data_IF_576750085858
#
_entry.id   IF_576750085858
#
_cell.length_a   1.000
_cell.length_b   1.000
_cell.length_c   1.000
_cell.angle_alpha   90.00
_cell.angle_beta   90.00
_cell.angle_gamma   90.00
#
_symmetry.space_group_name_H-M   'P 1'
#
loop_
_entity.id
_entity.type
_entity.pdbx_description
1 polymer ?
#
# COMPACT_ATOMS: atom_id res chain seq x y z
N UNK A 1 5.15 16.40 11.06
CA UNK A 1 4.92 15.67 9.64
C UNK A 1 5.31 14.84 8.94
N UNK A 2 5.15 13.86 8.32
CA UNK A 2 5.47 12.88 7.82
C UNK A 2 5.84 13.92 6.43
N UNK A 3 7.07 13.15 6.12
CA UNK A 3 7.71 13.45 4.29
C UNK A 3 7.56 11.98 3.37
N UNK A 4 6.60 12.16 2.45
CA UNK A 4 6.45 11.13 1.86
C UNK A 4 7.34 11.04 0.56
N UNK A 5 7.62 9.95 0.37
CA UNK A 5 8.48 9.13 -0.89
C UNK A 5 7.92 8.03 -1.84
N UNK A 6 7.24 8.62 -2.83
CA UNK A 6 6.63 7.65 -4.05
C UNK A 6 7.36 7.68 -4.55
N UNK A 7 7.37 5.90 -4.72
CA UNK A 7 8.40 4.73 -5.77
C UNK A 7 7.39 4.41 -6.60
N UNK A 8 7.42 5.00 -8.10
CA UNK A 8 7.18 4.81 -9.13
C UNK A 8 7.80 3.86 -10.11
N UNK A 9 7.18 3.12 -10.88
CA UNK A 9 8.29 2.18 -12.31
C UNK A 9 7.88 2.63 -13.73
N UNK A 10 9.06 2.21 -14.03
CA UNK A 10 8.75 2.73 -15.60
C UNK A 10 9.43 1.29 -16.63
N UNK A 11 9.36 1.94 -17.97
CA UNK A 11 9.56 0.74 -18.77
C UNK A 11 9.21 -0.54 -18.46
N UNK A 12 9.28 -1.55 -17.88
CA UNK A 12 8.83 -2.55 -17.36
C UNK A 12 8.82 -3.25 -15.82
N UNK A 13 7.53 -3.78 -15.26
CA UNK A 13 7.76 -4.65 -14.44
C UNK A 13 9.20 -5.56 -13.92
N UNK A 14 8.82 -5.72 -12.68
CA UNK A 14 10.23 -6.80 -12.19
C UNK A 14 11.59 -6.22 -12.23
N UNK A 15 11.78 -4.96 -12.63
CA UNK A 15 13.49 -4.10 -12.73
C UNK A 15 13.35 -4.24 -10.64
N UNK A 16 13.00 -4.70 -9.38
CA UNK A 16 13.18 -4.29 -8.13
C UNK A 16 12.91 -3.36 -7.29
N UNK A 17 11.41 -2.78 -7.69
CA UNK A 17 10.86 -1.74 -6.99
C UNK A 17 11.16 -1.94 -6.01
N UNK A 18 10.16 -2.98 -4.89
CA UNK A 18 9.75 -3.43 -3.63
C UNK A 18 11.67 -3.27 -2.72
N UNK A 19 12.50 -4.21 -3.35
CA UNK A 19 13.46 -4.08 -2.95
C UNK A 19 14.54 -2.53 -3.12
N UNK A 20 13.78 -1.88 -3.87
CA UNK A 20 14.85 -0.59 -3.69
C UNK A 20 14.21 0.33 -2.53
N UNK A 21 12.82 -0.01 -2.88
CA UNK A 21 11.87 0.82 -1.44
C UNK A 21 12.09 0.29 -0.07
N UNK A 22 12.31 -0.81 0.08
CA UNK A 22 13.41 -1.56 1.39
C UNK A 22 14.37 -1.21 1.76
N UNK A 23 15.53 -1.15 0.37
CA UNK A 23 16.47 -0.42 0.58
C UNK A 23 16.47 0.91 1.33
N UNK A 24 16.11 1.81 0.94
CA UNK A 24 15.77 3.07 0.95
C UNK A 24 15.49 3.33 2.57
N UNK A 25 14.38 2.86 3.29
CA UNK A 25 13.55 2.33 4.12
C UNK A 25 15.09 2.26 4.71
N UNK A 26 15.68 1.03 4.92
CA UNK A 26 16.86 0.46 5.73
C UNK A 26 17.63 1.61 6.09
N UNK A 27 17.99 2.70 4.66
CA UNK A 27 19.21 3.46 5.22
C UNK A 27 18.74 4.71 5.60
N UNK A 28 17.28 5.00 5.77
CA UNK A 28 17.03 5.68 6.30
C UNK A 28 17.34 5.72 8.01
N UNK A 29 16.55 4.30 8.35
CA UNK A 29 16.89 4.18 9.52
C UNK A 29 18.03 4.05 9.81
N UNK A 30 18.95 3.48 9.41
CA UNK A 30 20.19 3.72 9.69
C UNK A 30 20.89 5.47 9.51
N UNK A 31 19.98 6.40 9.48
CA UNK A 31 20.14 7.56 9.54
C UNK A 31 19.22 8.26 11.25
N UNK A 32 18.83 7.34 11.57
CA UNK A 32 17.75 7.36 12.72
C UNK A 32 16.80 8.24 12.24
N UNK A 33 16.37 7.70 11.41
CA UNK A 33 14.77 8.55 11.28
C UNK A 33 13.85 7.45 11.01
N UNK A 34 12.21 7.54 11.54
CA UNK A 34 11.32 5.85 11.90
C UNK A 34 10.50 6.54 9.89
N UNK A 35 10.17 5.17 9.77
CA UNK A 35 10.15 4.61 8.56
C UNK A 35 8.28 4.03 8.89
N UNK A 36 7.79 4.02 7.84
CA UNK A 36 6.41 2.94 7.38
C UNK A 36 6.36 3.27 6.03
N UNK A 37 6.05 1.90 5.45
CA UNK A 37 6.02 1.01 4.23
C UNK A 37 4.44 1.21 3.29
N UNK A 38 4.19 1.43 2.13
CA UNK A 38 2.96 0.95 1.71
C UNK A 38 3.23 0.75 0.96
N UNK A 39 2.22 -0.13 0.41
CA UNK A 39 2.01 -1.22 -1.06
C UNK A 39 0.71 -0.83 -2.16
N UNK A 40 0.55 -0.39 -3.03
CA UNK A 40 -0.49 0.33 -3.69
C UNK A 40 -0.42 -0.60 -4.94
N UNK A 41 -0.94 -1.87 -5.36
CA UNK A 41 -1.36 -2.46 -6.05
C UNK A 41 -2.39 -2.13 -6.94
N UNK A 42 -2.24 -2.18 -8.35
CA UNK A 42 -3.19 -1.82 -9.43
C UNK A 42 -4.57 -3.01 -9.53
N UNK A 43 -4.18 -4.15 -9.05
CA UNK A 43 -4.77 -5.43 -9.21
C UNK A 43 -6.48 -4.97 -8.30
N UNK A 44 -7.46 -6.04 -9.00
CA UNK A 44 -8.60 -5.73 -8.75
C UNK A 44 -9.07 -6.94 -7.26
N UNK A 45 -8.16 -7.92 -7.50
CA UNK A 45 -8.80 -8.80 -5.79
C UNK A 45 -8.51 -7.68 -4.41
N UNK A 46 -9.47 -7.95 -3.61
CA UNK A 46 -9.43 -7.10 -2.68
C UNK A 46 -8.15 -7.51 -1.65
N UNK A 47 -7.85 -8.79 -1.77
CA UNK A 47 -6.13 -9.17 -0.83
C UNK A 47 -5.77 -10.31 -1.97
N UNK A 48 -4.62 -10.81 -1.76
CA UNK A 48 -3.87 -12.02 -2.83
C UNK A 48 -4.28 -13.29 -2.24
N UNK A 49 -4.93 -13.55 -1.14
CA UNK A 49 -5.50 -14.71 -0.37
C UNK A 49 -6.26 -15.57 -1.87
N UNK A 50 -6.91 -14.81 -2.77
CA UNK A 50 -7.77 -15.91 -3.92
C UNK A 50 -6.39 -15.94 -4.95
N UNK A 51 -5.52 -15.50 -4.71
CA UNK A 51 -4.68 -15.83 -5.93
C UNK A 51 -3.97 -17.13 -6.14
N UNK A 52 -3.37 -17.46 -7.22
CA UNK A 52 -2.25 -19.08 -7.06
C UNK A 52 -1.00 -18.60 -6.63
N UNK A 53 -0.79 -19.16 -5.52
CA UNK A 53 1.46 -18.36 -5.16
C UNK A 53 2.10 -18.95 -5.99
N UNK A 54 2.10 -19.91 -7.33
CA UNK A 54 2.94 -20.64 -8.17
C UNK A 54 2.65 -19.47 -9.40
N UNK A 55 2.11 -18.71 -9.41
CA UNK A 55 1.83 -18.04 -10.47
C UNK A 55 2.43 -16.84 -10.14
N UNK A 56 2.00 -15.88 -9.13
CA UNK A 56 1.98 -14.49 -8.32
C UNK A 56 3.16 -14.54 -7.13
N UNK A 57 3.35 -15.49 -6.55
CA UNK A 57 4.45 -15.29 -5.73
C UNK A 57 3.44 -15.75 -4.41
N UNK A 58 4.52 -15.79 -3.36
CA UNK A 58 3.81 -16.09 -1.74
C UNK A 58 2.82 -15.37 -1.13
N UNK A 59 1.87 -15.66 -0.36
CA UNK A 59 0.73 -14.48 0.16
C UNK A 59 2.16 -14.48 1.53
N UNK A 60 1.96 -13.43 1.93
CA UNK A 60 2.78 -12.38 2.98
C UNK A 60 1.69 -12.27 4.02
N UNK A 61 1.90 -12.82 5.67
CA UNK A 61 0.37 -12.87 6.35
C UNK A 61 1.07 -11.87 7.39
N UNK A 62 0.49 -10.24 8.28
CA UNK A 62 1.13 -9.80 8.90
C UNK A 62 0.44 -9.96 10.46
N UNK A 63 0.75 -9.31 11.09
CA UNK A 63 0.67 -9.96 12.82
C UNK A 63 -0.92 -9.38 13.03
N UNK A 64 -1.75 -8.70 12.18
CA UNK A 64 -2.96 -8.61 12.40
C UNK A 64 -3.81 -9.49 11.48
N UNK A 65 -2.99 -10.25 10.84
CA UNK A 65 -3.86 -11.10 10.25
C UNK A 65 -4.03 -11.30 8.82
N UNK A 66 -3.77 -9.88 8.33
CA UNK A 66 -4.12 -9.57 6.59
C UNK A 66 -3.14 -10.53 5.88
N UNK A 67 -3.66 -11.12 4.93
CA UNK A 67 -3.15 -11.77 3.64
C UNK A 67 -3.02 -10.86 2.63
N UNK A 68 -1.51 -10.78 2.39
CA UNK A 68 -1.01 -8.92 1.21
C UNK A 68 0.30 -9.56 0.29
N UNK A 69 0.52 -8.99 -0.27
CA UNK A 69 1.34 -8.97 -1.19
C UNK A 69 3.01 -8.95 -0.79
N UNK A 70 3.62 -10.03 -1.40
CA UNK A 70 5.10 -10.47 -0.78
C UNK A 70 5.81 -9.41 -0.38
N UNK A 71 5.69 -8.00 -1.42
CA UNK A 71 6.19 -6.89 -0.91
C UNK A 71 6.65 -6.51 0.66
N UNK A 72 5.42 -7.06 1.17
CA UNK A 72 5.32 -6.71 2.35
C UNK A 72 6.44 -7.12 3.54
N UNK A 73 6.46 -8.28 3.21
CA UNK A 73 7.66 -9.01 3.67
C UNK A 73 9.12 -8.51 3.33
N UNK A 74 9.31 -8.20 2.27
CA UNK A 74 10.69 -7.49 1.97
C UNK A 74 10.96 -5.93 2.44
N UNK A 75 9.70 -5.30 3.19
CA UNK A 75 9.71 -4.30 3.79
C UNK A 75 10.03 -4.50 5.71
N UNK A 76 9.55 -5.26 5.79
CA UNK A 76 10.20 -5.93 7.24
C UNK A 76 11.15 -6.54 7.48
N UNK A 77 11.57 -7.23 6.20
CA UNK A 77 12.97 -7.87 6.18
C UNK A 77 13.61 -6.65 6.54
N UNK A 78 13.96 -5.30 5.90
CA UNK A 78 14.74 -4.43 5.39
C UNK A 78 14.73 -3.06 6.74
N UNK A 79 13.42 -3.34 6.90
CA UNK A 79 12.86 -1.82 8.04
C UNK A 79 12.87 -2.69 9.46
N UNK A 80 12.43 -1.84 10.53
CA UNK A 80 11.93 -2.13 11.73
C UNK A 80 10.35 -1.82 11.76
N UNK A 81 9.98 -1.03 10.77
CA UNK A 81 8.49 -0.81 10.46
C UNK A 81 7.82 -2.16 10.47
N UNK A 82 6.83 -1.89 11.87
CA UNK A 82 5.71 -2.51 12.16
C UNK A 82 4.24 -2.70 10.48
N UNK A 83 4.21 -3.90 10.08
CA UNK A 83 2.89 -3.48 8.71
C UNK A 83 2.34 -4.43 9.53
N UNK A 84 0.93 -3.99 8.56
CA UNK A 84 -0.47 -4.53 8.90
C UNK A 84 -1.40 -4.34 7.96
N UNK A 85 -2.50 -4.58 7.59
CA UNK A 85 -3.19 -4.55 6.59
C UNK A 85 -3.58 -2.74 6.40
N UNK A 86 -3.46 -1.73 6.93
CA UNK A 86 -2.90 -0.69 6.46
C UNK A 86 -1.77 -0.29 5.65
N UNK A 87 -0.84 -1.12 5.48
CA UNK A 87 0.22 -0.84 4.35
C UNK A 87 0.05 -1.79 3.02
N UNK A 88 -0.99 -2.34 2.82
CA UNK A 88 -0.85 -2.79 1.72
C UNK A 88 -2.59 -2.60 1.23
N UNK A 89 -2.44 -1.97 0.01
CA UNK A 89 -3.85 -1.36 -0.31
C UNK A 89 -4.28 -2.02 -2.10
N UNK A 90 -4.98 -2.20 -2.76
CA UNK A 90 -5.56 -2.86 -3.91
C UNK A 90 -6.55 -1.61 -4.53
N UNK A 91 -6.70 -1.96 -5.42
CA UNK A 91 -7.34 -1.42 -6.90
C UNK A 91 -8.98 -2.12 -6.01
N UNK A 92 -9.31 -2.95 -5.76
CA UNK A 92 -10.04 -4.22 -5.40
C UNK A 92 -10.48 -3.46 -3.97
N UNK A 93 -9.91 -3.69 -3.17
CA UNK A 93 -10.42 -2.81 -1.82
C UNK A 93 -10.56 -1.59 -2.11
N UNK A 94 -9.87 -0.91 -2.65
CA UNK A 94 -10.38 0.58 -2.39
C UNK A 94 -11.54 1.11 -3.34
N UNK A 95 -11.98 0.36 -4.67
CA UNK A 95 -13.51 0.21 -5.10
C UNK A 95 -14.48 -0.07 -4.12
N UNK A 96 -14.25 -1.56 -3.44
CA UNK A 96 -14.97 -2.27 -2.71
C UNK A 96 -15.35 -1.05 -1.43
N UNK A 97 -14.38 -0.50 -1.14
CA UNK A 97 -14.66 0.37 0.32
C UNK A 97 -15.71 1.59 -0.59
N UNK A 98 -15.21 2.14 -1.41
CA UNK A 98 -16.17 3.13 -2.35
C UNK A 98 -17.44 2.76 -2.52
N UNK A 99 -17.82 1.69 -2.63
CA UNK A 99 -19.01 0.94 -3.44
C UNK A 99 -20.13 1.20 -2.21
N UNK A 100 -19.19 0.47 -0.85
CA UNK A 100 -20.07 -0.02 0.67
C UNK A 100 -20.42 1.61 1.13
N UNK A 101 -19.47 2.71 1.15
CA UNK A 101 -19.95 4.10 1.20
C UNK A 101 -20.89 4.50 0.58
N UNK A 102 -20.91 4.05 -0.54
CA UNK A 102 -22.08 4.27 -1.55
C UNK A 102 -23.15 3.89 -1.08
N UNK A 103 -23.61 2.44 -0.83
CA UNK A 103 -24.58 1.51 -0.32
C UNK A 103 -25.24 2.33 0.65
N UNK A 104 -24.00 2.62 1.74
CA UNK A 104 -24.71 2.98 3.09
C UNK A 104 -25.34 4.24 2.53
N UNK A 105 -25.12 5.40 2.23
CA UNK A 105 -25.80 6.43 2.04
C UNK A 105 -24.74 7.41 2.10
N UNK A 106 -23.26 7.71 2.50
CA UNK A 106 -22.47 8.55 2.75
C UNK A 106 -21.99 9.41 1.92
N UNK A 107 -22.37 9.22 0.49
CA UNK A 107 -22.12 10.47 -0.39
C UNK A 107 -23.64 11.16 -0.72
N UNK A 108 -24.53 10.72 0.24
CA UNK A 108 -25.91 12.10 0.46
C UNK A 108 -26.64 11.73 -0.91
N UNK A 109 -26.48 11.01 -2.04
CA UNK A 109 -26.65 10.69 -3.50
C UNK A 109 -26.31 11.24 -4.44
N UNK A 110 -25.10 11.55 -4.41
CA UNK A 110 -24.22 12.06 -5.35
C UNK A 110 -24.06 11.10 -6.10
N UNK A 111 -23.61 11.27 -7.35
CA UNK A 111 -23.15 10.13 -8.42
C UNK A 111 -21.97 10.36 -7.81
N UNK A 112 -21.03 9.08 -8.39
CA UNK A 112 -19.84 8.21 -7.71
C UNK A 112 -19.28 8.33 -8.83
N UNK A 113 -17.45 8.81 -9.03
CA UNK A 113 -16.76 8.91 -9.69
C UNK A 113 -15.71 8.61 -9.44
N UNK A 114 -14.40 8.26 -10.41
CA UNK A 114 -12.64 7.80 -10.11
C UNK A 114 -12.33 9.01 -9.28
N UNK A 115 -12.82 10.27 -10.20
CA UNK A 115 -12.41 11.58 -9.92
C UNK A 115 -13.37 12.39 -8.97
N UNK A 116 -13.77 12.65 -7.88
CA UNK A 116 -12.48 12.71 -6.42
C UNK A 116 -12.80 11.26 -5.88
N UNK A 117 -13.70 10.75 -6.31
CA UNK A 117 -14.12 10.12 -5.15
C UNK A 117 -13.20 8.85 -4.58
N UNK A 118 -12.71 8.36 -5.95
CA UNK A 118 -11.45 6.94 -5.80
C UNK A 118 -10.09 7.30 -5.80
N UNK A 119 -9.66 8.56 -5.89
CA UNK A 119 -8.74 9.25 -5.70
C UNK A 119 -8.50 9.62 -4.32
N UNK A 120 -9.47 10.09 -3.74
CA UNK A 120 -10.27 11.04 -2.32
C UNK A 120 -9.52 9.24 -1.47
N UNK A 121 -10.15 8.15 -1.87
CA UNK A 121 -9.88 7.00 -1.16
C UNK A 121 -8.95 6.29 -0.99
N UNK A 122 -7.74 6.68 -2.16
CA UNK A 122 -6.51 6.47 -2.45
C UNK A 122 -5.65 7.07 -1.24
N UNK A 123 -5.57 8.48 -1.37
CA UNK A 123 -5.19 10.00 -0.35
C UNK A 123 -5.65 9.61 0.86
N UNK A 124 -6.58 8.67 1.63
CA UNK A 124 -6.85 8.59 2.74
C UNK A 124 -6.40 7.18 3.22
N UNK A 125 -6.04 6.48 2.41
CA UNK A 125 -5.33 5.22 2.97
C UNK A 125 -4.28 5.33 2.75
N UNK A 126 -3.41 6.10 2.10
CA UNK A 126 -1.94 6.17 2.32
C UNK A 126 -1.93 7.55 3.43
N UNK A 127 -3.15 8.47 4.14
CA UNK A 127 -2.88 9.18 5.25
C UNK A 127 -2.92 8.55 6.54
N UNK A 128 -3.73 7.44 6.51
CA UNK A 128 -4.11 6.43 7.41
C UNK A 128 -2.81 5.85 7.86
N UNK A 129 -1.93 5.16 7.24
CA UNK A 129 -0.87 4.52 7.52
C UNK A 129 0.25 5.41 7.89
N UNK A 130 0.25 6.65 7.58
CA UNK A 130 0.86 7.85 8.22
C UNK A 130 0.65 8.86 9.65
N UNK A 131 -0.83 8.46 9.92
CA UNK A 131 -1.24 8.46 11.52
C UNK A 131 -0.50 7.17 12.43
N UNK A 132 -0.66 6.16 11.59
CA UNK A 132 -0.04 5.06 12.37
C UNK A 132 1.50 5.35 13.12
N UNK A 133 1.86 5.21 14.24
CA UNK A 133 3.34 5.49 14.83
C UNK A 133 3.87 6.64 14.47
N UNK A 134 3.37 7.49 13.96
CA UNK A 134 3.99 9.07 13.75
C UNK A 134 5.05 8.89 13.18
N UNK A 135 5.26 8.31 11.82
CA UNK A 135 6.86 8.06 11.78
C UNK A 135 7.46 9.71 10.86
N UNK A 136 8.68 9.48 11.04
CA UNK A 136 9.77 10.83 10.18
C UNK A 136 9.37 10.57 8.63
N UNK A 137 9.20 9.17 7.92
CA UNK A 137 8.95 9.33 6.42
C UNK A 137 8.15 7.97 6.07
N UNK A 138 7.23 8.26 5.50
CA UNK A 138 6.62 7.06 4.63
C UNK A 138 6.61 7.12 3.23
N UNK A 139 6.66 5.45 2.84
CA UNK A 139 7.47 5.45 1.24
C UNK A 139 6.58 4.65 0.96
N UNK A 140 5.88 5.23 -0.43
CA UNK A 140 4.63 4.56 -0.90
C UNK A 140 5.32 4.32 -2.35
N UNK A 141 5.66 2.46 -2.26
CA UNK A 141 5.81 1.94 -3.50
C UNK A 141 3.87 2.39 -4.48
N UNK A 142 4.45 2.37 -5.46
CA UNK A 142 3.30 2.33 -6.71
C UNK A 142 3.60 1.14 -7.79
N UNK A 143 2.65 -0.11 -7.71
CA UNK A 143 2.60 -1.21 -8.13
C UNK A 143 2.47 -1.10 -10.25
N UNK A 144 2.82 -1.47 -10.74
CA UNK A 144 2.65 -1.28 -11.95
C UNK A 144 3.55 -0.86 -12.57
N UNK A 145 3.68 -0.27 -14.04
CA UNK A 145 4.22 0.77 -14.77
C UNK A 145 3.51 1.68 -15.05
N UNK A 146 4.23 3.07 -15.28
CA UNK A 146 3.88 4.11 -15.87
C UNK A 146 3.90 4.18 -17.50
#
# INVERSE_FOLDING_TARGET
>A
MPKYIFVTGGVVSSLGKGLAASSIGCLLEARGLTVTCIKLDPYINVDPGTMSPFQHGEVFVTDDGAETDLDLGHYERFTHARLSRSNNWTTGRIYLSVIEKERRGDYLGKTIQVIPHITDEIKQAVRAAAKKDDPDVVIVEIGGTV
#
